data_IF_343561802203
#
_entry.id   IF_343561802203
#
_cell.length_a   1.000
_cell.length_b   1.000
_cell.length_c   1.000
_cell.angle_alpha   90.00
_cell.angle_beta   90.00
_cell.angle_gamma   90.00
#
_symmetry.space_group_name_H-M   'P 1'
#
loop_
_entity.id
_entity.type
_entity.pdbx_description
1 polymer ?
#
# COMPACT_ATOMS: atom_id res chain seq x y z
N UNK A 1 -34.93 -35.58 -10.22
CA UNK A 1 -35.37 -33.71 -10.23
C UNK A 1 -34.23 -32.67 -9.02
N UNK A 2 -33.54 -32.14 -10.22
CA UNK A 2 -32.59 -31.12 -9.46
C UNK A 2 -33.37 -29.90 -8.51
N UNK A 3 -33.04 -29.95 -7.20
CA UNK A 3 -33.27 -29.15 -6.09
C UNK A 3 -32.42 -27.93 -7.03
N UNK A 4 -33.30 -26.77 -7.06
CA UNK A 4 -32.98 -25.47 -7.36
C UNK A 4 -32.50 -24.68 -5.40
N UNK A 5 -31.42 -24.67 -5.66
CA UNK A 5 -30.79 -24.29 -4.16
C UNK A 5 -31.73 -22.40 -4.12
N UNK A 6 -32.41 -22.20 -3.14
CA UNK A 6 -33.23 -20.94 -2.94
C UNK A 6 -31.94 -19.83 -2.66
N UNK A 7 -31.65 -18.90 -3.92
CA UNK A 7 -31.38 -18.03 -3.07
C UNK A 7 -31.88 -16.70 -2.89
N UNK A 8 -32.35 -17.07 -1.89
CA UNK A 8 -33.22 -16.04 -0.93
C UNK A 8 -33.65 -16.10 0.47
N UNK A 9 -31.95 -14.94 0.96
CA UNK A 9 -32.19 -14.81 2.33
C UNK A 9 -30.73 -13.96 2.50
N UNK A 10 -30.40 -13.93 1.74
CA UNK A 10 -28.74 -12.41 2.19
C UNK A 10 -29.03 -11.72 1.39
N UNK A 11 -30.50 -11.03 1.47
CA UNK A 11 -31.08 -10.12 0.16
C UNK A 11 -31.02 -8.51 0.98
N UNK A 12 -30.04 -7.76 0.81
CA UNK A 12 -30.11 -6.37 0.74
C UNK A 12 -29.50 -5.62 2.34
N UNK A 13 -28.71 -5.87 2.79
CA UNK A 13 -27.69 -5.28 3.66
C UNK A 13 -26.92 -3.79 3.15
N UNK A 14 -27.48 -3.44 2.22
CA UNK A 14 -26.67 -2.58 1.64
C UNK A 14 -27.78 -1.20 1.63
N UNK A 15 -27.22 -0.59 2.38
CA UNK A 15 -27.99 0.94 2.61
C UNK A 15 -28.69 1.47 0.96
N UNK A 16 -29.55 2.02 1.14
CA UNK A 16 -30.33 2.62 0.05
C UNK A 16 -29.40 3.94 -1.02
N UNK A 17 -28.53 4.74 0.35
CA UNK A 17 -27.53 5.76 -0.28
C UNK A 17 -26.31 5.28 -1.03
N UNK A 18 -26.08 4.12 -1.08
CA UNK A 18 -25.04 3.28 -2.11
C UNK A 18 -24.83 3.64 -3.26
N UNK A 19 -24.72 3.95 -4.27
CA UNK A 19 -24.52 3.94 -5.69
C UNK A 19 -23.23 3.30 -6.10
N UNK A 20 -23.28 2.09 -6.85
CA UNK A 20 -21.94 1.21 -7.01
C UNK A 20 -21.87 1.48 -8.66
N UNK A 21 -22.75 1.66 -9.10
CA UNK A 21 -23.47 1.63 -10.53
C UNK A 21 -22.02 2.40 -11.28
N UNK A 22 -20.82 3.50 -10.68
CA UNK A 22 -19.75 4.16 -11.36
C UNK A 22 -18.87 2.76 -11.07
N UNK A 23 -18.93 1.61 -10.36
CA UNK A 23 -17.33 0.95 -9.76
C UNK A 23 -16.66 0.35 -10.93
N UNK A 24 -15.15 0.85 -11.02
CA UNK A 24 -14.31 0.53 -11.63
C UNK A 24 -13.44 -0.66 -10.69
N UNK A 25 -13.50 -1.62 -11.98
CA UNK A 25 -12.42 -3.22 -11.79
C UNK A 25 -10.70 -2.50 -11.33
N UNK A 26 -10.45 -2.39 -9.95
CA UNK A 26 -9.05 -2.09 -9.85
C UNK A 26 -8.52 -0.47 -9.81
N UNK A 27 -10.00 0.26 -9.73
CA UNK A 27 -9.25 1.81 -9.53
C UNK A 27 -8.24 1.90 -8.99
N UNK A 28 -7.43 1.08 -7.59
CA UNK A 28 -6.85 1.82 -6.99
C UNK A 28 -5.59 0.47 -6.81
N UNK A 29 -5.89 -0.32 -7.91
CA UNK A 29 -4.42 -1.27 -7.78
C UNK A 29 -3.05 -0.90 -7.89
N UNK A 30 -3.00 0.17 -8.67
CA UNK A 30 -1.88 0.81 -8.74
C UNK A 30 -1.08 1.64 -7.71
N UNK A 31 -2.10 2.10 -6.60
CA UNK A 31 -1.79 3.08 -5.61
C UNK A 31 -1.39 1.66 -4.51
N UNK A 32 -2.25 1.02 -4.40
CA UNK A 32 -2.07 -0.16 -3.74
C UNK A 32 -0.87 -0.75 -3.95
N UNK A 33 -0.74 -1.03 -4.97
CA UNK A 33 0.48 -1.99 -5.56
C UNK A 33 2.40 -0.83 -5.63
N UNK A 34 1.87 0.26 -5.55
CA UNK A 34 2.48 1.49 -5.00
C UNK A 34 3.61 0.83 -3.73
N UNK A 35 2.99 0.67 -3.31
CA UNK A 35 3.31 -0.26 -1.35
C UNK A 35 3.60 1.22 -0.76
N UNK A 36 3.60 1.66 0.44
CA UNK A 36 4.36 2.15 1.47
C UNK A 36 5.57 1.48 1.65
N UNK A 37 6.43 1.41 1.21
CA UNK A 37 7.55 0.35 1.46
C UNK A 37 7.76 0.83 2.92
N UNK A 38 7.07 0.42 4.07
CA UNK A 38 7.08 0.81 5.31
C UNK A 38 8.48 0.32 6.07
N UNK A 39 9.59 0.97 6.10
CA UNK A 39 10.81 0.81 7.18
C UNK A 39 10.88 1.21 8.05
N UNK A 40 10.88 0.24 9.47
CA UNK A 40 10.95 0.61 10.61
C UNK A 40 12.20 1.29 10.99
N UNK A 41 12.46 2.15 11.81
CA UNK A 41 14.08 2.53 12.15
C UNK A 41 13.85 2.10 13.79
N UNK A 42 15.29 2.05 13.94
CA UNK A 42 15.94 1.67 15.40
C UNK A 42 14.92 2.62 15.83
N UNK A 43 14.92 2.09 17.40
CA UNK A 43 14.54 3.77 18.59
C UNK A 43 15.10 4.73 18.90
N UNK A 44 16.47 4.70 18.55
CA UNK A 44 17.18 5.73 18.65
C UNK A 44 17.55 6.41 17.58
N UNK A 45 17.59 5.94 16.59
CA UNK A 45 17.32 6.21 15.05
C UNK A 45 16.54 7.20 15.46
N UNK A 46 15.27 6.41 15.29
CA UNK A 46 14.01 7.88 15.41
C UNK A 46 13.76 8.61 16.38
N UNK A 47 14.44 8.80 17.36
CA UNK A 47 14.63 9.58 18.37
C UNK A 47 15.20 11.19 17.92
N UNK A 48 16.26 10.30 17.01
CA UNK A 48 17.31 11.37 16.06
C UNK A 48 16.90 12.33 15.21
N UNK A 49 16.01 11.68 14.72
CA UNK A 49 15.05 12.71 13.08
C UNK A 49 13.43 12.53 13.62
N UNK A 50 12.94 13.95 13.92
CA UNK A 50 11.73 14.39 14.35
C UNK A 50 10.45 14.26 12.84
N UNK A 51 10.85 13.75 12.10
CA UNK A 51 10.12 13.03 10.71
C UNK A 51 10.27 12.66 10.08
N UNK A 52 9.68 12.15 8.47
CA UNK A 52 10.43 11.43 7.38
C UNK A 52 10.72 12.22 6.59
N UNK A 53 10.51 13.45 6.82
CA UNK A 53 11.33 14.75 5.48
C UNK A 53 12.65 14.42 5.91
N UNK A 54 13.29 14.24 7.48
CA UNK A 54 14.46 14.78 7.65
C UNK A 54 15.10 13.39 7.32
N UNK A 55 14.85 12.56 8.28
CA UNK A 55 15.76 11.36 7.65
C UNK A 55 16.03 10.87 6.26
N UNK A 56 14.90 11.17 4.90
CA UNK A 56 15.20 11.26 3.71
C UNK A 56 15.66 11.82 2.78
N UNK A 57 15.78 12.77 3.80
CA UNK A 57 16.69 14.17 3.37
C UNK A 57 18.42 13.59 3.39
N UNK A 58 18.88 13.37 4.66
CA UNK A 58 19.98 12.86 5.34
C UNK A 58 20.27 11.51 4.54
N UNK A 59 19.48 10.51 4.17
CA UNK A 59 19.61 9.51 3.36
C UNK A 59 20.38 9.58 1.42
N UNK A 60 19.48 10.98 1.29
CA UNK A 60 19.94 11.36 0.04
C UNK A 60 20.95 11.59 0.15
N UNK A 61 21.46 12.45 1.22
CA UNK A 61 22.81 12.99 1.19
C UNK A 61 23.77 12.10 1.14
N UNK A 62 23.40 10.74 1.79
CA UNK A 62 24.59 9.96 2.19
C UNK A 62 24.97 9.03 0.83
N UNK A 63 23.73 8.61 -0.53
CA UNK A 63 23.78 8.52 -1.41
C UNK A 63 24.39 8.86 -2.81
N UNK A 64 24.31 10.31 -2.11
CA UNK A 64 25.67 11.57 -3.27
C UNK A 64 26.66 11.59 -2.88
N UNK A 65 27.07 10.94 -1.78
CA UNK A 65 28.45 11.26 -1.11
C UNK A 65 28.88 9.61 -1.04
N UNK A 66 28.38 8.65 -0.77
CA UNK A 66 28.70 7.14 -1.85
C UNK A 66 27.88 6.54 -2.65
N UNK A 67 29.65 6.58 -3.52
CA UNK A 67 29.18 5.72 -4.70
C UNK A 67 28.39 4.53 -4.34
N UNK A 68 27.26 4.40 -5.28
CA UNK A 68 26.43 3.05 -4.77
C UNK A 68 26.82 2.28 -5.67
N UNK A 69 26.98 0.70 -4.74
CA UNK A 69 27.19 -0.53 -5.07
C UNK A 69 25.60 -0.61 -4.96
N UNK A 70 24.94 -0.30 -6.71
CA UNK A 70 24.44 -0.99 -6.85
C UNK A 70 23.49 -2.25 -6.66
N UNK A 71 22.53 -2.34 -5.46
CA UNK A 71 22.57 -3.32 -4.99
C UNK A 71 21.67 -4.20 -6.07
N UNK A 72 21.97 -5.93 -6.52
CA UNK A 72 21.75 -6.53 -7.52
C UNK A 72 20.21 -6.80 -7.23
N UNK A 73 19.22 -5.99 -8.02
CA UNK A 73 18.26 -6.36 -7.97
C UNK A 73 17.70 -7.96 -8.46
N UNK A 74 17.86 -8.67 -7.20
CA UNK A 74 17.36 -9.88 -7.56
C UNK A 74 16.01 -9.97 -8.36
N UNK A 75 16.18 -10.03 -9.71
CA UNK A 75 14.64 -10.60 -10.65
C UNK A 75 14.59 -11.62 -9.86
N UNK A 76 13.17 -11.75 -9.28
CA UNK A 76 12.38 -12.65 -9.19
C UNK A 76 11.77 -13.59 -10.44
#
# INVERSE_FOLDING_TARGET
MKKRAKRSAERDTLRPEYDFRGGVRGKYVARYRAGTNVVVLDPDVAEAFGNAAAVNRALRALLDAVPARRAKRRSA
#
